data_IF_514586965877
#
_entry.id   IF_514586965877
#
_cell.length_a   1.000
_cell.length_b   1.000
_cell.length_c   1.000
_cell.angle_alpha   90.00
_cell.angle_beta   90.00
_cell.angle_gamma   90.00
#
_symmetry.space_group_name_H-M   'P 1'
#
loop_
_entity.id
_entity.type
_entity.pdbx_description
1 polymer ?
#
# COMPACT_ATOMS: atom_id res chain seq x y z
N UNK A 1 6.27 -47.13 -9.68
CA UNK A 1 5.73 -46.47 -8.51
C UNK A 1 5.82 -46.27 -7.89
N UNK A 2 7.43 -45.99 -7.44
CA UNK A 2 8.41 -44.28 -6.18
C UNK A 2 8.30 -43.41 -7.09
N UNK A 3 8.84 -43.29 -8.54
CA UNK A 3 8.75 -42.38 -9.49
C UNK A 3 7.61 -41.55 -9.23
N UNK A 4 6.29 -42.03 -9.48
CA UNK A 4 5.10 -41.42 -9.58
C UNK A 4 4.63 -40.84 -8.40
N UNK A 5 5.42 -41.99 -7.30
CA UNK A 5 4.75 -40.98 -5.91
C UNK A 5 5.79 -39.35 -5.51
N UNK A 6 6.73 -39.47 -6.23
CA UNK A 6 7.50 -38.62 -5.35
C UNK A 6 7.17 -37.52 -6.79
N UNK A 7 6.67 -37.66 -8.31
CA UNK A 7 5.71 -36.65 -9.14
C UNK A 7 4.54 -36.39 -8.19
N UNK A 8 3.59 -36.72 -7.64
CA UNK A 8 2.59 -36.03 -7.45
C UNK A 8 2.85 -35.91 -6.03
N UNK A 9 4.07 -35.74 -5.23
CA UNK A 9 4.69 -35.16 -4.08
C UNK A 9 4.93 -33.79 -4.42
N UNK A 10 5.64 -33.73 -5.20
CA UNK A 10 5.93 -32.18 -6.12
C UNK A 10 5.04 -31.43 -6.59
N UNK A 11 4.34 -32.24 -7.53
CA UNK A 11 3.14 -31.29 -8.19
C UNK A 11 1.81 -30.54 -6.91
N UNK A 12 2.03 -31.11 -5.77
CA UNK A 12 1.38 -31.02 -4.61
C UNK A 12 1.96 -29.65 -3.56
N UNK A 13 3.17 -30.15 -3.63
CA UNK A 13 4.06 -29.00 -3.01
C UNK A 13 4.31 -27.29 -4.04
N UNK A 14 4.27 -27.90 -5.56
CA UNK A 14 4.54 -26.59 -6.25
C UNK A 14 2.84 -25.78 -6.31
N UNK A 15 1.60 -26.47 -5.81
CA UNK A 15 0.32 -26.15 -5.58
C UNK A 15 0.41 -25.63 -4.36
N UNK A 16 0.67 -25.80 -3.16
CA UNK A 16 1.41 -24.91 -1.79
C UNK A 16 1.65 -23.76 -2.02
N UNK A 17 2.85 -23.62 -2.57
CA UNK A 17 4.08 -22.50 -3.12
C UNK A 17 3.17 -21.00 -3.60
N UNK A 18 1.76 -21.15 -4.10
CA UNK A 18 1.30 -19.97 -4.79
C UNK A 18 -0.06 -19.10 -4.18
N UNK A 19 -0.17 -19.68 -2.85
CA UNK A 19 -1.17 -19.57 -2.29
C UNK A 19 -0.81 -18.30 -0.99
N UNK A 20 -0.70 -17.31 -0.92
CA UNK A 20 -0.96 -16.44 0.20
C UNK A 20 -0.74 -14.72 -0.54
N UNK A 21 -1.37 -13.95 -1.21
CA UNK A 21 -1.04 -12.47 -1.40
C UNK A 21 -2.65 -12.21 -0.96
N UNK A 22 -3.07 -11.29 0.20
CA UNK A 22 -4.58 -10.93 -0.13
C UNK A 22 -4.16 -9.76 -1.13
N UNK A 23 -6.10 -9.86 -2.34
CA UNK A 23 -5.86 -8.79 -2.65
C UNK A 23 -5.64 -7.08 -2.06
N UNK A 24 -4.68 -6.35 -3.00
CA UNK A 24 -4.60 -5.09 -2.13
C UNK A 24 -6.09 -4.14 -2.42
N UNK A 25 -6.48 -3.60 -1.85
CA UNK A 25 -7.89 -2.76 -1.65
C UNK A 25 -7.69 -1.67 -2.66
N UNK A 26 -8.70 -1.58 -3.45
CA UNK A 26 -8.85 -0.64 -4.40
C UNK A 26 -8.61 0.30 -4.60
N UNK A 27 -8.83 1.18 -3.60
CA UNK A 27 -8.35 2.98 -2.91
C UNK A 27 -7.17 2.47 -2.37
N UNK A 28 -6.19 1.72 -2.28
CA UNK A 28 -4.74 1.41 -2.23
C UNK A 28 -3.89 1.40 -3.24
N UNK A 29 -4.72 1.01 -4.64
CA UNK A 29 -3.65 0.14 -5.79
C UNK A 29 -3.09 1.38 -6.32
N UNK A 30 -1.98 0.89 -6.95
CA UNK A 30 -0.98 2.30 -7.72
C UNK A 30 -0.11 1.17 -8.90
N UNK A 31 -0.12 1.35 -9.92
CA UNK A 31 1.05 1.55 -10.17
C UNK A 31 2.74 2.21 -10.59
N UNK A 32 1.91 3.92 -10.01
CA UNK A 32 3.53 4.47 -10.05
C UNK A 32 2.85 5.54 -9.14
N UNK A 33 4.05 6.51 -8.45
CA UNK A 33 3.69 7.10 -7.32
C UNK A 33 2.57 8.11 -7.12
N UNK A 34 2.68 9.05 -8.53
CA UNK A 34 1.77 9.83 -9.39
C UNK A 34 0.18 9.25 -9.08
N UNK A 35 -0.06 7.94 -8.75
CA UNK A 35 -1.53 7.13 -8.88
C UNK A 35 -1.79 7.27 -7.74
N UNK A 36 -1.03 8.13 -6.27
CA UNK A 36 -1.23 8.19 -4.97
C UNK A 36 -1.14 9.28 -4.12
N UNK A 37 -2.36 9.63 -3.63
CA UNK A 37 -2.56 10.94 -2.84
C UNK A 37 -2.49 10.55 -1.00
N UNK A 38 -2.83 12.03 -0.31
CA UNK A 38 -2.90 11.68 1.27
C UNK A 38 -4.53 11.11 1.41
N UNK A 39 -4.50 9.82 2.45
CA UNK A 39 -5.98 9.57 2.54
C UNK A 39 -6.27 10.59 3.56
N UNK A 40 -5.78 11.43 3.92
CA UNK A 40 -6.92 12.49 5.22
C UNK A 40 -6.16 14.00 4.57
N UNK A 41 -7.21 14.87 4.61
CA UNK A 41 -6.63 16.51 4.77
C UNK A 41 -5.41 16.81 5.49
N UNK A 42 -5.61 16.29 6.57
CA UNK A 42 -4.96 16.68 7.48
C UNK A 42 -4.18 16.20 8.26
N UNK A 43 -2.90 15.85 8.41
CA UNK A 43 -1.60 15.35 9.22
C UNK A 43 -2.08 13.80 8.69
N UNK A 44 -1.78 13.72 7.00
CA UNK A 44 -2.05 12.17 7.13
C UNK A 44 -0.84 11.53 7.37
N UNK A 45 -0.86 10.34 7.80
CA UNK A 45 0.36 9.49 7.86
C UNK A 45 -0.37 8.14 7.46
N UNK A 46 -1.15 8.36 5.98
CA UNK A 46 -1.24 6.94 5.02
C UNK A 46 -2.07 7.70 3.80
N UNK A 47 -1.44 6.77 2.82
CA UNK A 47 -1.37 7.13 1.28
C UNK A 47 -3.20 6.35 0.82
N UNK A 48 -3.63 6.96 0.36
CA UNK A 48 -5.01 6.36 -1.15
C UNK A 48 -4.55 6.51 -2.52
N UNK A 49 -5.19 5.79 -3.35
CA UNK A 49 -5.12 6.08 -4.89
C UNK A 49 -6.09 7.42 -5.32
N UNK A 50 -5.69 8.12 -6.42
CA UNK A 50 -5.97 9.41 -6.35
C UNK A 50 -7.66 9.44 -6.17
N UNK A 51 -7.84 8.56 -6.92
CA UNK A 51 -9.77 8.37 -7.12
C UNK A 51 -10.21 7.94 -6.36
N UNK A 52 -9.75 7.52 -5.53
CA UNK A 52 -10.56 7.96 -3.54
C UNK A 52 -9.81 8.95 -2.52
N UNK A 53 -9.08 9.83 -3.40
CA UNK A 53 -8.54 10.92 -2.35
C UNK A 53 -9.62 11.81 -1.88
N UNK A 54 -9.84 12.39 -0.58
CA UNK A 54 -10.73 12.93 0.19
C UNK A 54 -10.89 14.39 -0.58
N UNK A 55 -11.82 14.82 -0.71
CA UNK A 55 -12.15 16.06 -0.97
C UNK A 55 -11.58 17.44 0.17
N UNK A 56 -10.32 18.29 -0.07
CA UNK A 56 -10.08 18.96 0.73
C UNK A 56 -10.15 20.43 0.77
N UNK A 57 -10.93 20.83 -0.43
CA UNK A 57 -11.12 22.05 -0.70
C UNK A 57 -11.32 23.28 -0.05
N UNK A 58 -12.39 22.21 1.25
CA UNK A 58 -12.91 23.58 2.52
C UNK A 58 -12.38 22.95 3.68
N UNK A 59 -11.69 22.03 3.67
CA UNK A 59 -10.63 21.50 4.65
C UNK A 59 -9.73 22.91 5.45
N UNK A 60 -9.60 23.70 6.10
CA UNK A 60 -8.10 24.21 7.20
C UNK A 60 -7.72 23.04 8.04
N UNK A 61 -6.60 23.03 7.81
CA UNK A 61 -5.49 21.97 8.66
C UNK A 61 -5.05 22.98 9.94
N UNK A 62 -4.45 22.36 10.51
CA UNK A 62 -3.71 23.45 11.44
C UNK A 62 -2.13 23.64 11.12
N UNK A 63 -1.22 24.58 11.67
CA UNK A 63 0.09 24.90 11.13
C UNK A 63 0.90 23.70 12.50
N UNK A 64 0.55 22.91 12.67
CA UNK A 64 1.12 21.96 13.37
C UNK A 64 1.80 20.74 12.50
N UNK A 65 3.31 20.57 12.55
CA UNK A 65 3.64 19.34 12.10
C UNK A 65 3.05 17.89 13.52
N UNK A 66 2.79 17.30 12.85
CA UNK A 66 2.25 16.31 13.76
C UNK A 66 2.92 15.26 13.38
N UNK A 67 3.49 14.52 14.63
CA UNK A 67 4.52 12.97 14.90
C UNK A 67 4.35 12.04 13.93
N UNK A 68 4.46 11.13 12.84
CA UNK A 68 4.19 9.64 12.45
C UNK A 68 3.18 10.05 11.34
N UNK A 69 3.26 11.55 10.93
CA UNK A 69 2.46 11.76 9.69
C UNK A 69 3.47 12.06 8.18
N UNK A 70 2.81 12.50 7.53
CA UNK A 70 3.45 13.04 5.87
C UNK A 70 4.35 14.76 6.45
N UNK A 71 3.60 15.70 8.06
CA UNK A 71 4.15 16.68 7.69
C UNK A 71 5.34 16.92 7.70
N UNK A 72 5.56 18.38 7.58
CA UNK A 72 7.18 18.36 7.55
C UNK A 72 8.04 17.52 6.95
N UNK A 73 8.07 16.62 5.96
CA UNK A 73 8.43 16.30 5.06
C UNK A 73 9.26 15.38 6.01
N UNK A 74 8.36 14.78 7.07
CA UNK A 74 8.80 13.33 8.06
C UNK A 74 8.64 12.09 7.21
N UNK A 75 8.22 11.92 6.13
CA UNK A 75 8.04 10.87 5.17
C UNK A 75 7.71 11.93 3.38
N UNK A 76 7.19 10.38 2.58
CA UNK A 76 6.41 10.79 1.33
C UNK A 76 5.78 9.72 1.03
N UNK A 77 4.83 10.23 -0.10
CA UNK A 77 4.15 9.02 -0.59
C UNK A 77 4.52 8.02 -1.53
N UNK A 78 4.50 7.42 -1.58
CA UNK A 78 4.93 5.96 -2.53
C UNK A 78 4.16 4.88 -3.25
N UNK A 79 4.45 4.62 -4.14
CA UNK A 79 3.47 3.20 -4.46
C UNK A 79 4.58 2.19 -4.33
N UNK A 80 4.76 1.40 -3.68
CA UNK A 80 5.51 0.18 -3.04
C UNK A 80 4.55 -1.02 -2.95
N UNK A 81 5.13 -2.35 -3.84
CA UNK A 81 4.76 -3.49 -4.07
C UNK A 81 2.80 -3.34 -4.48
N UNK A 82 2.88 -2.55 -5.48
CA UNK A 82 1.33 -1.93 -5.89
C UNK A 82 0.30 -1.30 -4.89
N UNK A 83 0.64 -0.86 -4.19
CA UNK A 83 -0.44 -0.69 -2.55
C UNK A 83 0.49 0.90 -2.31
N UNK A 84 -0.44 2.30 -2.49
CA UNK A 84 -0.06 3.58 -1.90
C UNK A 84 0.01 3.27 -0.34
N UNK A 85 1.37 3.88 -0.04
CA UNK A 85 2.03 3.67 1.41
C UNK A 85 2.54 4.98 1.63
N UNK A 86 2.27 5.51 2.93
CA UNK A 86 3.02 6.63 3.57
C UNK A 86 4.33 5.73 3.89
N UNK A 87 5.23 6.24 3.48
CA UNK A 87 6.65 5.97 3.84
C UNK A 87 7.34 6.82 4.65
N UNK A 88 7.68 6.61 6.11
CA UNK A 88 8.13 7.60 6.88
C UNK A 88 9.69 7.31 6.95
N UNK A 89 10.30 8.60 7.22
CA UNK A 89 12.13 8.80 6.95
C UNK A 89 12.84 8.12 8.19
N UNK A 90 11.98 7.81 9.69
CA UNK A 90 12.48 7.30 10.88
C UNK A 90 13.60 8.50 11.65
#
# INVERSE_FOLDING_TARGET
MKKLIIFGLLLVLTVFAVSCTAPIPAEKQCTVDADCERATCCHANDAVNTQFSPDCTKILCTAECVPGTLDCQQGEIKCVANECKAAMYG
#
